data_IF_132115840232
#
_entry.id   IF_132115840232
#
_cell.length_a   1.000
_cell.length_b   1.000
_cell.length_c   1.000
_cell.angle_alpha   90.00
_cell.angle_beta   90.00
_cell.angle_gamma   90.00
#
_symmetry.space_group_name_H-M   'P 1'
#
loop_
_entity.id
_entity.type
_entity.pdbx_description
1 polymer ?
#
# COMPACT_ATOMS: atom_id res chain seq x y z
N UNK A 1 16.97 -15.41 25.87
CA UNK A 1 17.37 -16.25 27.08
C UNK A 1 17.01 -15.08 28.00
N UNK A 2 16.37 -15.95 29.26
CA UNK A 2 15.63 -15.35 30.85
C UNK A 2 16.62 -15.37 31.44
N UNK A 3 16.24 -14.11 32.52
CA UNK A 3 16.98 -13.83 33.77
C UNK A 3 16.39 -13.83 34.79
N UNK A 4 16.98 -14.12 35.52
CA UNK A 4 15.84 -14.12 37.37
C UNK A 4 15.89 -12.78 37.60
N UNK A 5 14.96 -12.06 38.04
CA UNK A 5 14.07 -10.43 38.28
C UNK A 5 14.41 -9.46 36.71
N UNK A 6 14.36 -10.43 36.03
CA UNK A 6 13.98 -9.99 34.08
C UNK A 6 12.70 -9.50 33.78
N UNK A 7 12.34 -8.41 33.35
CA UNK A 7 11.26 -8.08 33.24
C UNK A 7 10.72 -8.36 31.68
N UNK A 8 9.40 -9.32 31.49
CA UNK A 8 9.32 -9.25 30.12
C UNK A 8 7.92 -9.52 29.84
N UNK A 9 7.42 -9.51 29.02
CA UNK A 9 5.76 -9.51 27.89
C UNK A 9 5.49 -10.89 27.64
N UNK A 10 4.04 -11.27 27.44
CA UNK A 10 3.48 -12.04 26.63
C UNK A 10 2.00 -11.52 27.07
N UNK A 11 1.75 -12.54 26.02
CA UNK A 11 -0.37 -12.20 25.73
C UNK A 11 -0.90 -11.75 27.13
N UNK A 12 -0.46 -12.06 28.03
CA UNK A 12 -1.24 -12.24 29.12
C UNK A 12 -1.05 -10.77 30.15
N UNK A 13 -0.01 -10.57 29.03
CA UNK A 13 0.66 -9.04 30.28
C UNK A 13 1.98 -8.75 30.51
N UNK A 14 2.48 -8.48 31.46
CA UNK A 14 4.04 -7.90 31.98
C UNK A 14 4.20 -9.14 32.73
N UNK A 15 5.60 -9.63 33.09
CA UNK A 15 5.65 -10.94 34.31
C UNK A 15 7.60 -10.47 34.37
N UNK A 16 7.48 -10.74 35.79
CA UNK A 16 9.02 -10.98 36.24
C UNK A 16 9.02 -11.77 36.35
N UNK A 17 10.69 -12.73 36.01
CA UNK A 17 11.07 -14.16 36.33
C UNK A 17 11.46 -13.98 37.96
N UNK A 18 11.07 -14.72 38.72
CA UNK A 18 11.31 -15.13 39.64
C UNK A 18 12.59 -16.07 39.87
N UNK A 19 12.19 -17.02 39.32
CA UNK A 19 13.13 -18.56 39.60
C UNK A 19 13.72 -19.33 38.19
N UNK A 20 14.57 -19.67 37.76
CA UNK A 20 14.66 -20.49 36.54
C UNK A 20 14.94 -21.99 37.37
N UNK A 21 14.57 -23.26 36.89
CA UNK A 21 14.75 -24.81 37.08
C UNK A 21 14.84 -25.42 35.93
N UNK A 22 15.55 -25.59 35.25
CA UNK A 22 15.71 -26.60 34.11
C UNK A 22 14.86 -26.10 33.00
N UNK A 23 13.81 -26.59 32.81
CA UNK A 23 13.00 -26.49 31.35
C UNK A 23 11.90 -25.07 31.84
N UNK A 24 11.68 -25.32 33.28
CA UNK A 24 10.53 -24.45 33.60
C UNK A 24 11.33 -23.08 34.47
N UNK A 25 10.16 -21.68 33.96
CA UNK A 25 11.00 -20.56 34.96
C UNK A 25 9.81 -20.08 36.30
N UNK A 26 9.58 -20.27 36.72
CA UNK A 26 8.50 -19.15 37.93
C UNK A 26 8.72 -18.39 38.05
N UNK A 27 7.22 -17.58 37.41
CA UNK A 27 6.88 -15.89 36.98
C UNK A 27 6.26 -15.43 37.70
N UNK A 28 6.04 -14.45 38.27
CA UNK A 28 5.38 -12.83 38.95
C UNK A 28 4.51 -11.97 37.76
N UNK A 29 3.06 -12.11 37.81
CA UNK A 29 2.43 -11.16 36.81
C UNK A 29 2.09 -9.95 37.64
N UNK A 30 1.63 -8.70 36.87
CA UNK A 30 1.92 -7.78 37.91
C UNK A 30 0.52 -7.90 38.86
N UNK A 31 -0.63 -8.47 38.46
CA UNK A 31 -1.43 -8.73 39.25
C UNK A 31 -1.25 -9.41 40.48
N UNK A 32 -0.04 -9.64 40.31
CA UNK A 32 0.55 -10.56 41.87
C UNK A 32 0.26 -12.32 41.73
N UNK A 33 -0.13 -12.84 40.41
CA UNK A 33 -0.54 -13.80 39.92
C UNK A 33 0.78 -14.75 39.71
N UNK A 34 1.38 -15.84 40.33
CA UNK A 34 2.77 -16.78 39.86
C UNK A 34 1.88 -18.17 39.43
N UNK A 35 3.24 -18.25 38.76
CA UNK A 35 3.33 -19.33 37.88
C UNK A 35 4.38 -20.00 37.13
N UNK A 36 4.02 -21.30 36.89
CA UNK A 36 5.28 -21.77 36.47
C UNK A 36 4.92 -21.87 34.57
N UNK A 37 6.12 -21.37 34.13
CA UNK A 37 6.35 -21.64 32.46
C UNK A 37 7.54 -22.25 31.80
N UNK A 38 6.77 -23.05 30.59
CA UNK A 38 8.02 -23.80 29.88
C UNK A 38 8.89 -22.60 29.35
N UNK A 39 10.35 -22.58 29.14
CA UNK A 39 11.52 -21.42 28.84
C UNK A 39 10.78 -21.89 27.16
N UNK A 40 11.25 -22.58 26.69
CA UNK A 40 11.37 -22.85 25.15
C UNK A 40 10.16 -22.90 24.69
N UNK A 41 8.81 -22.53 25.12
CA UNK A 41 7.47 -21.91 25.04
C UNK A 41 7.44 -20.27 24.98
N UNK A 42 8.19 -19.91 25.78
CA UNK A 42 8.11 -18.27 26.55
C UNK A 42 9.08 -17.76 25.42
N UNK A 43 10.64 -18.70 24.92
CA UNK A 43 11.59 -18.03 23.82
C UNK A 43 10.67 -18.40 22.50
N UNK A 44 9.76 -19.19 22.07
CA UNK A 44 9.27 -18.70 20.74
C UNK A 44 8.32 -17.57 20.88
N UNK A 45 7.64 -17.38 21.66
CA UNK A 45 6.78 -16.02 21.83
C UNK A 45 7.65 -15.13 22.20
N UNK A 46 9.18 -14.67 22.83
CA UNK A 46 9.03 -13.83 23.15
C UNK A 46 10.11 -13.33 21.55
N UNK A 47 11.00 -14.67 21.06
CA UNK A 47 11.56 -14.50 19.19
C UNK A 47 9.55 -13.72 18.22
N UNK A 48 9.24 -14.22 18.56
CA UNK A 48 7.73 -13.64 17.56
C UNK A 48 7.25 -11.88 18.09
N UNK A 49 7.43 -11.57 19.45
CA UNK A 49 7.05 -10.19 19.72
C UNK A 49 8.25 -9.59 19.28
N UNK A 50 9.39 -9.99 19.50
CA UNK A 50 10.60 -9.26 18.97
C UNK A 50 10.74 -9.06 17.56
N UNK A 51 10.52 -10.03 16.63
CA UNK A 51 10.56 -9.75 15.13
C UNK A 51 9.21 -8.43 14.92
N UNK A 52 8.30 -8.59 15.60
CA UNK A 52 6.93 -7.40 15.56
C UNK A 52 7.59 -6.39 15.72
N UNK A 53 7.84 -5.75 17.10
CA UNK A 53 9.02 -4.77 17.53
C UNK A 53 9.68 -4.34 16.60
N UNK A 54 10.87 -5.40 16.12
CA UNK A 54 11.99 -4.69 15.43
C UNK A 54 10.80 -4.34 14.43
N UNK A 55 10.29 -4.74 13.48
CA UNK A 55 9.12 -4.45 12.38
C UNK A 55 8.55 -3.41 12.46
N UNK A 56 7.80 -3.09 13.80
CA UNK A 56 7.42 -1.92 14.43
C UNK A 56 8.40 -0.75 14.48
N UNK A 57 9.64 -0.86 15.03
CA UNK A 57 10.10 0.47 15.19
C UNK A 57 11.26 0.86 14.32
N UNK A 58 11.92 0.04 13.27
CA UNK A 58 12.17 0.07 11.83
C UNK A 58 11.41 1.24 11.60
N UNK A 59 9.94 0.87 11.49
CA UNK A 59 9.21 1.51 11.15
C UNK A 59 8.78 2.91 11.70
N UNK A 60 8.49 3.14 12.43
CA UNK A 60 8.28 4.77 13.15
C UNK A 60 9.10 5.40 12.91
N UNK A 61 10.50 5.50 12.97
CA UNK A 61 11.24 5.67 12.60
C UNK A 61 11.82 6.61 11.31
N UNK A 62 11.71 5.38 10.42
CA UNK A 62 11.76 5.64 9.23
C UNK A 62 10.22 6.30 8.27
N UNK A 63 9.12 5.88 9.29
CA UNK A 63 7.75 6.77 8.61
C UNK A 63 7.82 7.86 9.31
N UNK A 64 8.41 8.51 10.58
CA UNK A 64 8.37 10.09 10.77
C UNK A 64 9.62 10.77 9.96
N UNK A 65 10.52 9.84 9.88
CA UNK A 65 11.61 10.44 8.28
C UNK A 65 11.17 11.09 6.60
N UNK A 66 10.49 9.63 6.39
CA UNK A 66 9.62 9.84 5.54
C UNK A 66 8.57 11.08 5.39
N UNK A 67 7.62 10.20 6.59
CA UNK A 67 6.81 11.76 7.25
C UNK A 67 7.23 13.32 6.85
N UNK A 68 8.81 13.28 7.16
CA UNK A 68 9.06 14.79 7.28
C UNK A 68 10.00 15.15 5.72
N UNK A 69 9.95 14.81 4.77
CA UNK A 69 10.70 14.38 3.35
C UNK A 69 9.31 14.24 2.56
N UNK A 70 7.86 13.64 3.05
CA UNK A 70 6.85 13.82 2.05
C UNK A 70 6.11 14.85 2.54
N UNK A 71 6.70 15.82 3.35
CA UNK A 71 6.27 16.76 4.07
C UNK A 71 5.13 17.79 2.97
N UNK A 72 3.78 17.67 2.58
CA UNK A 72 3.40 18.14 1.63
C UNK A 72 2.70 17.52 0.73
N UNK A 73 3.04 15.93 -0.03
CA UNK A 73 3.18 15.32 -0.67
C UNK A 73 1.82 14.67 -0.49
N UNK A 74 0.40 14.76 -1.82
CA UNK A 74 -0.57 14.27 -1.28
C UNK A 74 -0.79 12.77 -1.86
N UNK A 75 -1.45 12.16 -1.79
CA UNK A 75 -2.05 10.65 -2.10
C UNK A 75 -3.45 10.70 -2.60
N UNK A 76 -3.66 10.03 -3.61
CA UNK A 76 -4.70 10.21 -4.07
C UNK A 76 -5.18 8.52 -4.65
N UNK A 77 -6.37 8.08 -4.69
CA UNK A 77 -6.80 6.80 -5.56
C UNK A 77 -7.42 8.01 -6.71
N UNK A 78 -7.54 7.17 -7.66
CA UNK A 78 -8.08 8.09 -9.41
C UNK A 78 -8.76 6.58 -9.78
N UNK A 79 -10.26 7.02 -9.45
CA UNK A 79 -11.02 6.01 -10.54
C UNK A 79 -10.91 5.86 -12.21
N UNK A 80 -10.56 5.21 -12.59
CA UNK A 80 -10.79 5.04 -14.15
C UNK A 80 -11.62 3.86 -14.88
N UNK A 81 -12.51 4.52 -15.76
CA UNK A 81 -13.32 3.13 -16.55
C UNK A 81 -11.91 2.93 -17.61
N UNK A 82 -12.51 1.34 -17.81
CA UNK A 82 -11.72 0.95 -18.46
C UNK A 82 -12.71 -0.37 -19.29
N UNK A 83 -13.57 0.23 -19.85
CA UNK A 83 -14.72 -0.39 -20.90
C UNK A 83 -14.02 -1.22 -22.09
N UNK A 84 -13.84 -2.21 -21.98
CA UNK A 84 -13.62 -3.13 -23.25
C UNK A 84 -13.54 -2.76 -24.56
N UNK A 85 -13.24 -2.25 -25.17
CA UNK A 85 -12.50 -2.44 -26.03
C UNK A 85 -11.81 -1.49 -27.49
N UNK A 86 -10.41 -1.87 -27.55
CA UNK A 86 -9.54 -0.99 -29.02
C UNK A 86 -8.33 -0.16 -28.18
N UNK A 87 -7.44 -0.90 -27.69
CA UNK A 87 -5.82 -0.56 -28.49
C UNK A 87 -5.41 -0.33 -26.87
N UNK A 88 -3.97 -0.96 -27.21
CA UNK A 88 -2.84 -0.60 -26.17
C UNK A 88 -2.26 0.89 -25.99
N UNK A 89 -3.42 1.30 -25.23
CA UNK A 89 -2.93 2.64 -24.91
C UNK A 89 -4.63 3.48 -24.41
N UNK A 90 -4.61 3.43 -23.34
CA UNK A 90 -5.54 4.54 -22.37
C UNK A 90 -4.78 5.65 -23.71
N UNK A 91 -5.37 6.94 -24.42
CA UNK A 91 -5.05 8.16 -24.52
C UNK A 91 -3.81 8.73 -24.16
N UNK A 92 -3.61 8.81 -22.55
CA UNK A 92 -2.71 9.45 -21.58
C UNK A 92 -1.37 8.42 -21.66
N UNK A 93 -1.48 7.26 -21.18
CA UNK A 93 -0.73 5.71 -21.13
C UNK A 93 0.50 5.75 -21.80
N UNK A 94 0.66 5.92 -22.96
CA UNK A 94 1.99 5.86 -23.78
C UNK A 94 2.54 7.59 -23.06
N UNK A 95 2.11 8.30 -23.19
CA UNK A 95 2.24 9.61 -23.26
C UNK A 95 2.49 9.74 -21.59
N UNK A 96 2.14 9.07 -20.90
CA UNK A 96 2.53 9.01 -18.64
C UNK A 96 2.16 10.45 -18.53
N UNK A 97 1.12 10.78 -18.78
CA UNK A 97 0.27 11.52 -18.02
C UNK A 97 -1.29 10.83 -17.22
N UNK A 98 -1.84 11.69 -16.56
CA UNK A 98 -3.05 11.62 -15.52
C UNK A 98 -3.85 13.18 -16.33
N UNK A 99 -5.48 12.92 -16.26
CA UNK A 99 -6.24 14.19 -16.57
C UNK A 99 -7.09 14.49 -15.24
N UNK A 100 -7.28 15.69 -14.76
CA UNK A 100 -8.16 16.39 -14.06
C UNK A 100 -8.75 16.66 -14.65
N UNK A 101 -10.34 16.61 -14.31
CA UNK A 101 -11.24 17.63 -14.81
C UNK A 101 -11.91 18.56 -13.76
N UNK A 102 -12.12 19.83 -14.06
CA UNK A 102 -13.18 21.21 -13.40
C UNK A 102 -14.28 20.45 -12.97
N UNK A 103 -14.82 20.57 -11.75
CA UNK A 103 -14.00 20.82 -10.52
C UNK A 103 -13.06 18.96 -9.88
N UNK A 104 -11.81 19.49 -9.73
CA UNK A 104 -10.82 18.32 -9.67
C UNK A 104 -9.88 18.80 -8.57
N UNK A 105 -9.07 17.96 -7.90
CA UNK A 105 -7.47 18.47 -7.35
C UNK A 105 -6.78 19.19 -8.28
N UNK A 106 -5.75 20.36 -7.81
CA UNK A 106 -4.72 20.80 -8.06
C UNK A 106 -3.75 19.95 -7.51
N UNK A 107 -3.10 18.19 -8.56
CA UNK A 107 -2.06 17.85 -8.21
C UNK A 107 -0.64 18.87 -7.90
N UNK A 108 0.34 17.87 -7.34
CA UNK A 108 1.61 18.89 -7.25
C UNK A 108 2.76 17.76 -7.32
N UNK A 109 3.85 18.38 -8.08
CA UNK A 109 4.66 16.94 -8.45
C UNK A 109 5.24 16.51 -7.25
N UNK A 110 5.49 15.22 -7.33
CA UNK A 110 5.90 14.41 -6.13
C UNK A 110 4.42 13.70 -5.55
N UNK A 111 3.09 14.14 -5.85
CA UNK A 111 2.09 13.46 -5.63
C UNK A 111 2.04 12.21 -6.58
N UNK A 112 1.26 11.65 -5.21
CA UNK A 112 1.31 9.84 -5.66
C UNK A 112 -0.29 9.75 -6.11
N UNK A 113 -0.48 9.23 -7.07
CA UNK A 113 -1.78 8.46 -7.45
C UNK A 113 -1.55 6.88 -7.86
N UNK A 114 -2.81 6.13 -6.79
CA UNK A 114 -3.18 4.63 -7.35
C UNK A 114 -4.14 4.82 -8.48
N UNK A 115 -4.27 4.15 -9.06
CA UNK A 115 -5.53 3.55 -10.26
C UNK A 115 -6.19 2.96 -9.84
N UNK A 116 -7.36 2.86 -10.13
CA UNK A 116 -9.08 2.06 -9.65
C UNK A 116 -9.34 1.49 -10.82
N UNK A 117 -9.88 0.37 -10.95
CA UNK A 117 -10.68 0.35 -12.44
C UNK A 117 -12.22 -0.12 -11.82
N UNK A 118 -13.23 0.77 -12.54
CA UNK A 118 -14.67 0.71 -12.05
C UNK A 118 -14.91 -0.58 -12.23
N UNK A 119 -14.77 -1.11 -13.27
CA UNK A 119 -15.39 -2.09 -13.97
C UNK A 119 -14.90 -3.87 -13.54
N UNK A 120 -13.52 -3.88 -13.25
CA UNK A 120 -12.73 -4.98 -12.54
C UNK A 120 -12.92 -4.72 -11.54
N UNK A 121 -13.33 -3.29 -10.34
CA UNK A 121 -13.36 -3.09 -9.07
C UNK A 121 -12.30 -3.26 -8.45
N UNK A 122 -11.01 -2.93 -9.10
CA UNK A 122 -9.68 -3.03 -8.94
C UNK A 122 -8.42 -1.91 -8.63
N UNK A 123 -7.33 -2.07 -7.96
CA UNK A 123 -6.66 -1.36 -8.14
C UNK A 123 -5.49 -2.12 -8.35
N UNK A 124 -5.02 -1.16 -9.62
CA UNK A 124 -3.65 -2.15 -10.67
C UNK A 124 -2.60 -1.11 -10.84
N UNK A 125 -2.72 0.02 -10.67
CA UNK A 125 -1.39 1.08 -10.93
C UNK A 125 -1.02 2.26 -9.60
N UNK A 126 0.71 2.37 -10.25
CA UNK A 126 0.90 3.25 -9.01
C UNK A 126 1.53 4.03 -9.25
N UNK A 127 1.11 5.75 -9.70
CA UNK A 127 1.99 6.65 -10.56
C UNK A 127 1.98 7.90 -9.59
N UNK A 128 3.21 8.40 -10.07
CA UNK A 128 4.10 9.61 -9.19
C UNK A 128 3.85 10.96 -10.37
N UNK A 129 3.40 12.13 -9.77
CA UNK A 129 3.35 13.23 -10.82
C UNK A 129 4.68 13.68 -10.79
N UNK A 130 5.12 13.87 -12.04
CA UNK A 130 6.68 14.97 -12.01
C UNK A 130 6.55 16.22 -12.52
N UNK A 131 5.67 16.72 -12.38
CA UNK A 131 5.85 18.33 -13.04
C UNK A 131 4.15 18.74 -13.02
N UNK A 132 4.11 19.93 -13.20
CA UNK A 132 2.94 20.82 -13.15
C UNK A 132 2.01 20.62 -13.72
N UNK A 133 0.59 20.36 -13.76
CA UNK A 133 -0.46 20.66 -14.21
C UNK A 133 -0.62 22.09 -15.81
N UNK A 134 -0.77 21.54 -17.00
CA UNK A 134 -0.91 22.22 -18.46
C UNK A 134 -2.52 22.11 -18.96
N UNK A 135 -3.06 23.00 -19.00
CA UNK A 135 -4.62 23.02 -19.57
C UNK A 135 -4.24 23.30 -21.54
N UNK A 136 -2.63 22.85 -22.14
CA UNK A 136 -2.83 22.53 -23.50
C UNK A 136 -2.87 20.96 -23.26
N UNK A 137 -3.81 20.52 -24.24
CA UNK A 137 -3.95 19.00 -24.80
C UNK A 137 -2.52 18.49 -24.92
N UNK A 138 -1.84 17.42 -25.03
CA UNK A 138 -0.69 16.77 -25.57
C UNK A 138 -0.77 16.45 -27.11
N UNK A 139 -0.29 16.51 -27.85
CA UNK A 139 -0.10 16.22 -29.79
C UNK A 139 -0.76 14.27 -29.74
N UNK A 140 -2.33 14.67 -30.07
CA UNK A 140 -2.69 13.44 -30.68
C UNK A 140 -3.82 12.68 -29.39
N UNK A 141 -3.53 13.35 -28.13
CA UNK A 141 -4.74 13.64 -27.22
C UNK A 141 -5.69 13.79 -27.19
N UNK A 142 -6.93 12.98 -27.62
CA UNK A 142 -8.44 12.81 -27.23
C UNK A 142 -9.03 12.43 -26.20
N UNK A 143 -9.77 13.40 -25.83
CA UNK A 143 -10.92 13.05 -24.02
C UNK A 143 -11.81 13.06 -25.27
N UNK A 144 -12.73 11.97 -25.61
CA UNK A 144 -14.08 12.15 -25.95
C UNK A 144 -15.20 13.06 -24.76
N UNK A 145 -15.78 13.87 -25.46
CA UNK A 145 -17.06 14.50 -24.31
C UNK A 145 -16.72 15.15 -23.61
N UNK A 146 -15.68 15.77 -23.34
CA UNK A 146 -15.47 16.82 -22.40
C UNK A 146 -14.77 18.27 -22.79
N UNK A 147 -15.11 19.07 -22.46
CA UNK A 147 -14.72 20.72 -22.72
C UNK A 147 -12.97 21.03 -22.44
N UNK A 148 -12.01 21.25 -23.76
CA UNK A 148 -10.79 20.89 -23.03
C UNK A 148 -10.78 21.96 -21.98
N UNK A 149 -11.02 23.14 -21.67
CA UNK A 149 -10.95 24.22 -20.87
C UNK A 149 -10.86 23.72 -19.62
N UNK A 150 -11.65 22.24 -19.31
CA UNK A 150 -12.03 21.89 -18.27
C UNK A 150 -11.28 20.66 -17.79
N UNK A 151 -10.20 20.21 -18.65
CA UNK A 151 -9.06 19.41 -18.46
C UNK A 151 -7.57 20.04 -18.01
N UNK A 152 -7.22 19.50 -17.49
CA UNK A 152 -6.02 19.84 -16.50
C UNK A 152 -5.27 18.45 -16.65
N UNK A 153 -3.71 18.22 -17.48
CA UNK A 153 -3.06 17.56 -17.82
C UNK A 153 -1.95 17.38 -16.96
N UNK A 154 -1.63 16.46 -16.20
CA UNK A 154 -0.43 16.37 -15.55
C UNK A 154 0.38 15.15 -16.06
N UNK A 155 2.01 15.78 -16.51
CA UNK A 155 2.99 14.24 -16.46
C UNK A 155 3.15 13.76 -15.25
N UNK A 156 3.17 12.25 -15.37
CA UNK A 156 3.57 11.18 -14.08
C UNK A 156 4.42 10.14 -14.86
N UNK A 157 5.12 9.35 -13.45
CA UNK A 157 5.80 8.34 -14.16
C UNK A 157 5.24 6.89 -13.54
N UNK A 158 5.08 5.73 -13.92
CA UNK A 158 4.64 4.93 -13.34
C UNK A 158 5.59 4.23 -12.57
N UNK A 159 5.42 3.83 -11.41
CA UNK A 159 6.32 2.84 -10.30
C UNK A 159 5.73 1.69 -10.80
N UNK A 160 4.27 1.27 -10.53
CA UNK A 160 3.81 -0.01 -10.62
C UNK A 160 2.54 -0.39 -11.65
N UNK A 161 2.84 -1.52 -11.76
CA UNK A 161 1.38 -1.81 -13.00
C UNK A 161 1.26 -2.94 -13.48
N UNK A 162 0.03 -3.43 -12.71
CA UNK A 162 0.08 -5.29 -13.28
C UNK A 162 -0.88 -5.05 -14.35
N UNK A 163 -0.44 -5.96 -15.30
CA UNK A 163 -1.14 -6.29 -16.81
C UNK A 163 -2.15 -6.83 -16.47
N UNK A 164 -2.21 -8.17 -15.40
CA UNK A 164 -3.36 -9.04 -15.51
C UNK A 164 -4.47 -8.43 -14.13
N UNK A 165 -5.59 -7.44 -15.19
CA UNK A 165 -6.42 -7.03 -14.32
C UNK A 165 -7.19 -8.19 -13.24
N UNK A 166 -6.93 -9.33 -13.49
CA UNK A 166 -7.51 -10.02 -12.64
C UNK A 166 -7.00 -10.64 -11.63
N UNK A 167 -5.71 -10.22 -11.68
CA UNK A 167 -4.69 -10.70 -10.40
C UNK A 167 -4.45 -9.42 -9.56
N UNK A 168 -4.86 -8.45 -9.99
CA UNK A 168 -5.36 -6.86 -9.25
C UNK A 168 -5.79 -7.18 -7.99
N UNK A 169 -5.31 -5.58 -7.23
CA UNK A 169 -5.92 -5.54 -5.73
C UNK A 169 -7.22 -5.36 -5.92
N UNK A 170 -8.39 -6.20 -5.34
CA UNK A 170 -10.04 -6.61 -5.31
C UNK A 170 -10.13 -5.17 -4.07
N UNK A 171 -11.03 -4.83 -4.74
CA UNK A 171 -11.89 -3.41 -3.65
C UNK A 171 -12.13 -3.99 -2.09
N UNK A 172 -12.70 -4.94 -2.57
CA UNK A 172 -12.86 -6.26 -1.63
C UNK A 172 -11.98 -6.72 -0.62
N UNK A 173 -10.77 -6.65 -0.95
CA UNK A 173 -9.83 -7.36 -0.16
C UNK A 173 -8.93 -6.06 0.88
N UNK A 174 -9.42 -4.56 0.83
CA UNK A 174 -9.07 -3.76 1.05
C UNK A 174 -9.41 -2.97 2.17
N UNK A 175 -9.07 -2.72 3.15
CA UNK A 175 -10.08 -1.49 4.15
C UNK A 175 -9.56 0.20 4.30
N UNK A 176 -9.52 0.55 3.69
CA UNK A 176 -9.06 2.14 3.88
C UNK A 176 -9.89 2.86 5.36
N UNK A 177 -8.49 3.50 6.04
CA UNK A 177 -8.91 3.73 7.84
C UNK A 177 -9.36 5.51 7.40
N UNK A 178 -9.11 6.37 6.00
CA UNK A 178 -9.05 7.48 5.98
C UNK A 178 -10.77 7.85 5.40
N UNK A 179 -10.79 6.59 4.36
CA UNK A 179 -11.70 6.65 3.53
C UNK A 179 -12.92 5.35 3.46
N UNK A 180 -13.39 4.85 4.81
CA UNK A 180 -14.21 4.36 5.17
C UNK A 180 -15.51 3.36 4.13
N UNK A 181 -15.92 4.65 3.49
CA UNK A 181 -16.75 4.48 2.04
C UNK A 181 -16.67 4.41 0.94
N UNK A 182 -15.40 4.37 0.98
CA UNK A 182 -14.69 4.41 -0.49
C UNK A 182 -14.97 3.72 -1.63
N UNK A 183 -15.84 2.50 -1.37
CA UNK A 183 -16.16 1.36 -2.39
C UNK A 183 -17.31 1.97 -3.35
N UNK A 184 -18.35 2.98 -2.10
CA UNK A 184 -19.27 3.66 -3.07
C UNK A 184 -18.74 5.22 -3.94
N UNK A 185 -17.60 5.69 -3.36
CA UNK A 185 -17.45 6.71 -4.30
C UNK A 185 -16.45 6.57 -5.18
N UNK A 186 -15.94 5.23 -5.10
CA UNK A 186 -15.04 4.84 -6.56
C UNK A 186 -15.60 4.22 -7.70
N UNK A 187 -17.29 4.19 -7.35
CA UNK A 187 -18.02 3.31 -8.71
C UNK A 187 -18.07 4.79 -9.66
N UNK A 188 -17.96 5.79 -9.21
CA UNK A 188 -18.09 6.64 -10.77
C UNK A 188 -16.52 6.89 -11.30
N UNK A 189 -16.50 7.16 -12.62
CA UNK A 189 -15.05 6.83 -13.56
C UNK A 189 -14.75 8.40 -12.75
N UNK A 190 -13.41 8.61 -13.44
CA UNK A 190 -12.81 9.95 -13.14
C UNK A 190 -12.77 10.34 -12.03
N UNK A 191 -13.12 10.40 -10.48
CA UNK A 191 -13.13 10.32 -9.29
C UNK A 191 -11.67 10.61 -8.68
N UNK A 192 -10.76 11.52 -8.20
CA UNK A 192 -9.85 11.96 -7.10
C UNK A 192 -10.64 11.70 -5.85
N UNK A 193 -10.34 10.78 -5.20
CA UNK A 193 -10.07 10.45 -3.64
C UNK A 193 -9.22 10.87 -3.35
N UNK A 194 -8.99 11.60 -1.68
CA UNK A 194 -8.30 11.92 -1.43
C UNK A 194 -7.80 10.68 0.08
N UNK A 195 -6.26 10.31 -0.03
CA UNK A 195 -5.90 9.29 1.19
C UNK A 195 -5.22 9.94 1.70
N UNK A 196 -5.26 9.32 3.10
CA UNK A 196 -3.57 9.20 4.17
C UNK A 196 -2.14 8.53 3.00
N UNK A 197 -1.40 8.86 3.34
CA UNK A 197 0.30 8.27 3.65
C UNK A 197 0.01 7.05 3.90
N UNK A 198 -0.98 6.19 4.93
CA UNK A 198 -0.32 5.03 5.57
C UNK A 198 -1.47 3.78 4.73
N UNK A 199 -2.95 4.35 4.52
CA UNK A 199 -3.59 3.67 3.24
C UNK A 199 -3.38 3.37 1.87
N UNK A 200 -2.56 4.63 1.18
CA UNK A 200 -1.59 4.57 0.42
C UNK A 200 -0.84 3.56 0.41
N UNK A 201 0.37 3.72 1.45
CA UNK A 201 1.66 2.98 1.11
C UNK A 201 0.89 1.58 1.07
N UNK A 202 -0.39 0.75 2.12
CA UNK A 202 -0.67 -0.74 2.07
C UNK A 202 -1.29 -0.81 0.74
N UNK A 203 -1.66 -0.30 0.02
CA UNK A 203 -2.12 -0.26 -1.54
C UNK A 203 -0.80 -0.38 -2.28
N UNK A 204 -0.14 0.22 -2.49
CA UNK A 204 1.12 0.28 -2.88
C UNK A 204 2.26 -0.85 -2.88
N UNK A 205 2.39 -1.23 -1.86
CA UNK A 205 3.31 -2.53 -1.20
C UNK A 205 2.45 -3.62 -1.67
N UNK A 206 1.06 -4.08 -1.48
CA UNK A 206 -0.03 -5.21 -2.25
C UNK A 206 0.12 -5.40 -3.81
N UNK A 207 0.25 -3.94 -4.11
CA UNK A 207 0.56 -3.80 -5.97
C UNK A 207 1.92 -4.02 -5.86
N UNK A 208 2.71 -4.10 -5.50
CA UNK A 208 4.63 -3.92 -5.58
C UNK A 208 4.44 -5.59 -5.17
N UNK A 209 3.85 -6.67 -4.48
CA UNK A 209 3.73 -7.81 -4.02
C UNK A 209 3.47 -8.57 -5.32
N UNK A 210 2.40 -8.09 -5.71
CA UNK A 210 1.57 -8.75 -6.79
C UNK A 210 2.25 -8.26 -7.70
N UNK A 211 3.46 -7.66 -8.83
CA UNK A 211 4.00 -7.34 -9.83
C UNK A 211 5.08 -8.25 -9.74
N UNK A 212 5.81 -8.03 -8.82
CA UNK A 212 6.88 -9.13 -8.44
C UNK A 212 6.76 -10.72 -8.50
N UNK A 213 5.41 -11.33 -7.96
CA UNK A 213 4.87 -12.38 -8.31
C UNK A 213 4.81 -12.81 -9.46
N UNK A 214 4.17 -11.78 -10.66
CA UNK A 214 3.65 -11.77 -11.76
C UNK A 214 5.40 -11.91 -12.80
N UNK A 215 6.25 -11.09 -12.16
CA UNK A 215 7.19 -11.45 -13.08
C UNK A 215 8.29 -12.62 -12.72
N UNK A 216 8.20 -13.34 -11.49
CA UNK A 216 8.35 -14.65 -11.43
C UNK A 216 8.17 -15.86 -12.23
N UNK A 217 6.68 -15.68 -11.68
CA UNK A 217 5.79 -16.58 -12.76
C UNK A 217 6.34 -16.81 -14.44
N UNK A 218 6.41 -15.35 -15.26
CA UNK A 218 7.17 -15.08 -16.64
C UNK A 218 8.31 -15.93 -16.10
N UNK A 219 8.89 -15.72 -15.64
CA UNK A 219 10.70 -16.08 -15.82
C UNK A 219 10.77 -17.81 -15.57
N UNK A 220 9.71 -18.24 -14.32
CA UNK A 220 9.64 -19.86 -14.44
C UNK A 220 8.74 -20.31 -15.53
N UNK A 221 8.09 -19.71 -16.45
CA UNK A 221 7.45 -20.06 -17.34
C UNK A 221 8.34 -20.31 -18.78
N UNK A 222 9.60 -19.29 -18.90
CA UNK A 222 10.45 -19.24 -19.52
C UNK A 222 11.65 -20.12 -19.48
N UNK A 223 11.85 -20.49 -18.53
CA UNK A 223 13.09 -21.73 -18.23
C UNK A 223 12.40 -22.87 -18.50
N UNK A 224 10.88 -23.37 -18.19
CA UNK A 224 10.13 -24.64 -18.87
C UNK A 224 10.38 -24.54 -20.10
N UNK A 225 10.52 -23.78 -20.97
CA UNK A 225 10.24 -24.20 -22.67
C UNK A 225 11.59 -23.89 -23.47
N UNK A 226 12.74 -23.47 -22.07
CA UNK A 226 14.32 -23.92 -22.74
C UNK A 226 14.64 -24.70 -22.93
N UNK A 227 13.91 -25.78 -21.93
CA UNK A 227 14.89 -27.53 -21.52
C UNK A 227 14.10 -28.61 -22.74
#
# INVERSE_FOLDING_TARGET
MFQVNGVYANRKGYYTVLTINGPKMTVRYEDGTVIDLNIAIQERIWENIEAEIEAEALSRAARAERRRMNAGIQFYVKSVSMVAQEEISLPGWRERITVVLDPGPKLRPGSRIIYFSVEHRAFFAVATVTGDGTNAAPKGFFFPGKDPSQLTFYPIDMDVFINNLENAVHVDSVELESQPNFKALLVQPEVYLKVNEDDFELLAELLTELTEEEEEDIEEEEEEFEE
#
